data_IF_379712699781
#
_entry.id   IF_379712699781
#
_cell.length_a   1.000
_cell.length_b   1.000
_cell.length_c   1.000
_cell.angle_alpha   90.00
_cell.angle_beta   90.00
_cell.angle_gamma   90.00
#
_symmetry.space_group_name_H-M   'P 1'
#
loop_
_entity.id
_entity.type
_entity.pdbx_description
1 polymer ?
#
# COMPACT_ATOMS: atom_id res chain seq x y z
N UNK A 1 -6.69 -31.75 -17.18
CA UNK A 1 -6.02 -31.73 -15.94
C UNK A 1 -5.35 -30.08 -15.31
N UNK A 2 -4.58 -29.66 -15.99
CA UNK A 2 -3.78 -28.85 -15.40
C UNK A 2 -5.20 -27.64 -15.37
N UNK A 3 -6.10 -26.92 -15.70
CA UNK A 3 -6.95 -26.24 -15.36
C UNK A 3 -7.37 -26.53 -13.79
N UNK A 4 -7.58 -27.90 -13.50
CA UNK A 4 -8.34 -28.12 -12.55
C UNK A 4 -7.36 -28.21 -11.26
N UNK A 5 -6.00 -28.23 -11.18
CA UNK A 5 -4.99 -27.66 -10.58
C UNK A 5 -4.45 -26.55 -10.19
N UNK A 6 -4.79 -25.59 -11.38
CA UNK A 6 -4.73 -24.17 -10.87
C UNK A 6 -5.63 -23.34 -10.02
N UNK A 7 -7.21 -24.25 -10.62
CA UNK A 7 -8.59 -23.88 -9.73
C UNK A 7 -8.63 -24.16 -8.26
N UNK A 8 -7.80 -25.48 -8.28
CA UNK A 8 -7.62 -25.77 -6.70
C UNK A 8 -6.23 -24.88 -5.72
N UNK A 9 -5.01 -24.83 -6.80
CA UNK A 9 -4.23 -24.09 -6.03
C UNK A 9 -4.81 -22.46 -5.75
N UNK A 10 -5.14 -21.82 -7.13
CA UNK A 10 -5.87 -20.60 -6.27
C UNK A 10 -7.23 -20.67 -5.10
N UNK A 11 -7.75 -21.46 -5.46
CA UNK A 11 -8.67 -21.52 -3.91
C UNK A 11 -7.90 -22.36 -2.40
N UNK A 12 -6.91 -22.58 -2.52
CA UNK A 12 -6.49 -22.73 -1.65
C UNK A 12 -5.27 -21.74 -0.83
N UNK A 13 -4.82 -20.89 -1.91
CA UNK A 13 -4.41 -19.94 -1.36
C UNK A 13 -4.95 -18.68 -0.74
N UNK A 14 -6.20 -18.61 -1.89
CA UNK A 14 -7.53 -17.63 -1.37
C UNK A 14 -7.98 -17.90 -0.42
N UNK A 15 -8.21 -19.02 0.25
CA UNK A 15 -8.65 -19.35 1.66
C UNK A 15 -7.73 -19.29 2.71
N UNK A 16 -6.45 -19.35 2.40
CA UNK A 16 -5.61 -18.70 3.61
C UNK A 16 -5.05 -17.72 3.39
N UNK A 17 -5.35 -17.01 2.42
CA UNK A 17 -4.79 -15.81 2.37
C UNK A 17 -6.23 -14.74 2.93
N UNK A 18 -7.65 -14.90 3.10
CA UNK A 18 -8.44 -14.33 3.52
C UNK A 18 -8.86 -14.64 4.92
N UNK A 19 -8.51 -15.66 5.56
CA UNK A 19 -8.23 -16.24 6.94
C UNK A 19 -7.02 -15.29 7.61
N UNK A 20 -5.96 -15.21 6.85
CA UNK A 20 -5.32 -13.74 7.65
C UNK A 20 -6.00 -12.30 7.05
N UNK A 21 -6.80 -11.93 5.83
CA UNK A 21 -6.58 -10.76 5.68
C UNK A 21 -7.85 -10.10 6.38
N UNK A 22 -9.04 -11.10 6.68
CA UNK A 22 -9.74 -11.01 7.92
C UNK A 22 -9.83 -11.12 9.27
N UNK A 23 -9.94 -12.62 9.52
CA UNK A 23 -9.35 -12.88 10.99
C UNK A 23 -8.32 -12.79 11.51
N UNK A 24 -7.23 -12.33 11.21
CA UNK A 24 -5.61 -12.05 11.16
C UNK A 24 -4.92 -13.81 12.17
N UNK A 25 -5.66 -14.71 11.35
CA UNK A 25 -5.60 -16.15 11.59
C UNK A 25 -3.92 -16.08 12.16
N UNK A 26 -3.28 -15.44 11.61
CA UNK A 26 -1.62 -15.87 11.84
C UNK A 26 -0.88 -14.48 13.08
N UNK A 27 -2.14 -14.19 13.30
CA UNK A 27 -1.35 -12.90 14.58
C UNK A 27 -0.66 -12.02 13.99
N UNK A 28 -0.60 -11.64 12.68
CA UNK A 28 0.27 -10.55 12.33
C UNK A 28 -0.06 -9.03 12.92
N UNK A 29 0.92 -8.44 13.49
CA UNK A 29 0.58 -7.35 14.06
C UNK A 29 1.67 -6.70 14.83
N UNK A 30 2.02 -5.24 15.07
CA UNK A 30 2.97 -5.00 15.77
C UNK A 30 2.49 -4.69 17.10
N UNK A 31 1.30 -4.54 17.54
CA UNK A 31 1.03 -5.11 18.79
C UNK A 31 -0.53 -5.81 18.86
N UNK A 32 -0.96 -5.96 20.05
CA UNK A 32 -1.84 -7.28 20.27
C UNK A 32 -2.87 -6.61 19.62
N UNK A 33 -3.43 -5.47 19.73
CA UNK A 33 -4.34 -4.93 19.44
C UNK A 33 -4.32 -3.92 18.08
N UNK A 34 -3.12 -4.32 17.52
CA UNK A 34 -2.93 -3.46 16.24
C UNK A 34 -4.08 -3.49 14.94
N UNK A 35 -4.46 -4.96 14.86
CA UNK A 35 -5.11 -5.44 13.74
C UNK A 35 -6.58 -4.96 13.60
N UNK A 36 -7.07 -5.07 14.88
CA UNK A 36 -8.31 -4.50 15.71
C UNK A 36 -8.71 -2.92 15.66
N UNK A 37 -7.37 -2.56 15.49
CA UNK A 37 -6.96 -0.61 15.67
C UNK A 37 -6.97 0.14 14.23
N UNK A 38 -6.19 -1.23 13.34
CA UNK A 38 -5.28 -0.41 12.71
C UNK A 38 -6.34 0.34 11.17
N UNK A 39 -6.05 1.63 11.22
CA UNK A 39 -6.63 2.48 10.89
C UNK A 39 -8.20 2.57 10.38
N UNK A 40 -8.51 2.53 12.11
CA UNK A 40 -10.05 3.03 12.63
C UNK A 40 -10.65 4.09 12.05
N UNK A 41 -9.63 5.17 12.48
CA UNK A 41 -9.61 6.75 12.53
C UNK A 41 -10.26 6.77 11.01
N UNK A 42 -8.93 6.81 9.99
CA UNK A 42 -9.57 6.41 8.24
C UNK A 42 -10.64 6.06 7.85
N UNK A 43 -11.12 4.93 8.38
CA UNK A 43 -12.58 4.03 8.30
C UNK A 43 -13.77 4.92 8.59
N UNK A 44 -13.33 5.93 9.92
CA UNK A 44 -14.10 6.41 10.44
C UNK A 44 -15.15 7.75 9.82
N UNK A 45 -13.85 8.17 8.71
CA UNK A 45 -14.23 9.17 7.32
C UNK A 45 -15.72 8.44 6.62
N UNK A 46 -15.61 6.92 6.38
CA UNK A 46 -16.26 6.66 5.47
C UNK A 46 -17.50 6.21 6.13
N UNK A 47 -17.42 5.34 7.68
CA UNK A 47 -18.47 4.85 8.28
C UNK A 47 -19.36 6.17 8.69
N UNK A 48 -18.79 7.78 9.24
CA UNK A 48 -19.91 8.86 9.95
C UNK A 48 -20.02 9.35 8.57
N UNK A 49 -19.75 9.25 6.87
CA UNK A 49 -20.47 9.69 6.20
C UNK A 49 -21.39 8.84 5.83
N UNK A 50 -21.77 7.59 5.78
CA UNK A 50 -22.67 6.38 5.74
C UNK A 50 -23.69 6.91 7.10
N UNK A 51 -23.32 7.37 8.05
CA UNK A 51 -24.03 7.82 9.27
C UNK A 51 -25.14 9.24 8.80
N UNK A 52 -24.70 9.78 8.19
CA UNK A 52 -24.69 11.23 8.51
C UNK A 52 -25.23 11.73 6.71
N UNK A 53 -25.81 10.17 6.34
CA UNK A 53 -26.45 10.49 4.74
C UNK A 53 -27.14 11.45 4.33
N UNK A 54 -28.34 11.24 5.87
CA UNK A 54 -29.58 11.82 5.43
C UNK A 54 -29.63 13.55 5.82
N UNK A 55 -28.79 13.69 6.64
CA UNK A 55 -28.15 15.22 7.13
C UNK A 55 -27.12 16.02 6.89
N UNK A 56 -26.34 15.22 5.86
CA UNK A 56 -25.41 16.31 5.64
C UNK A 56 -25.22 17.09 4.30
N UNK A 57 -26.63 16.80 3.52
CA UNK A 57 -26.23 17.08 2.08
C UNK A 57 -25.33 16.72 1.16
N UNK A 58 -24.44 16.14 1.58
CA UNK A 58 -23.00 15.71 0.99
C UNK A 58 -22.80 13.86 0.54
N UNK A 59 -22.98 13.44 -0.10
CA UNK A 59 -22.74 11.80 -0.67
C UNK A 59 -21.15 11.57 -0.63
N UNK A 60 -20.29 12.55 -0.91
CA UNK A 60 -18.66 12.47 -0.56
C UNK A 60 -18.58 12.40 0.94
N UNK A 61 -17.25 11.73 1.52
CA UNK A 61 -16.43 11.19 2.15
C UNK A 61 -16.40 13.31 3.40
N UNK A 62 -16.62 12.65 4.81
CA UNK A 62 -17.07 13.79 5.78
C UNK A 62 -15.91 13.84 6.49
N UNK A 63 -15.48 14.80 6.92
CA UNK A 63 -14.24 15.29 7.96
C UNK A 63 -14.54 16.06 9.14
N UNK A 64 -14.51 16.17 10.14
CA UNK A 64 -14.54 17.29 11.18
C UNK A 64 -13.95 18.57 10.97
N UNK A 65 -14.98 19.54 11.06
CA UNK A 65 -14.76 20.68 10.97
C UNK A 65 -13.50 21.17 11.90
N UNK A 66 -13.08 22.75 11.65
CA UNK A 66 -11.63 22.90 12.49
C UNK A 66 -11.90 23.30 13.88
N UNK A 67 -11.16 22.78 14.99
CA UNK A 67 -11.29 23.15 16.13
C UNK A 67 -11.99 21.88 16.84
N UNK A 68 -12.85 20.82 16.79
CA UNK A 68 -12.72 19.77 17.49
C UNK A 68 -11.93 18.69 17.69
N UNK A 69 -12.21 17.64 18.53
CA UNK A 69 -11.37 16.69 18.62
C UNK A 69 -11.71 15.83 17.84
N UNK A 70 -10.84 15.12 16.89
CA UNK A 70 -11.15 13.96 15.45
C UNK A 70 -11.81 12.82 16.10
N UNK A 71 -11.28 12.67 17.03
CA UNK A 71 -11.96 10.80 17.45
C UNK A 71 -13.31 11.00 17.68
N UNK A 72 -13.38 12.12 18.77
CA UNK A 72 -14.91 12.48 19.26
C UNK A 72 -16.01 12.21 18.56
N UNK A 73 -15.65 13.43 17.33
CA UNK A 73 -16.45 13.49 16.34
C UNK A 73 -16.36 12.46 15.74
N UNK A 74 -15.48 11.57 15.00
CA UNK A 74 -16.00 10.85 14.11
C UNK A 74 -15.80 9.47 14.26
N UNK A 75 -15.55 8.93 15.61
CA UNK A 75 -16.03 7.32 15.91
C UNK A 75 -17.18 7.76 17.08
N UNK A 76 -17.96 8.46 17.37
CA UNK A 76 -19.21 8.36 17.59
C UNK A 76 -20.47 8.19 16.97
N UNK A 77 -21.30 7.24 18.05
CA UNK A 77 -22.44 6.84 16.47
C UNK A 77 -23.27 8.09 16.02
N UNK A 78 -23.68 8.80 16.65
CA UNK A 78 -24.44 9.93 16.27
C UNK A 78 -24.18 11.23 15.20
N UNK A 79 -24.56 11.73 14.56
CA UNK A 79 -24.59 12.71 13.50
C UNK A 79 -25.13 13.78 13.72
N UNK A 80 -23.98 14.62 13.92
CA UNK A 80 -24.29 16.05 14.03
C UNK A 80 -24.15 16.69 12.78
N UNK A 81 -24.01 17.64 11.93
CA UNK A 81 -23.81 17.59 10.66
C UNK A 81 -23.12 19.19 10.69
N UNK A 82 -23.21 19.86 11.67
CA UNK A 82 -22.29 20.83 11.92
C UNK A 82 -20.91 21.42 12.17
N UNK A 83 -21.05 19.96 12.57
CA UNK A 83 -19.16 19.48 12.72
C UNK A 83 -18.37 18.84 12.13
N UNK A 84 -19.27 18.94 10.89
CA UNK A 84 -18.48 18.05 9.78
C UNK A 84 -18.55 19.18 8.53
N UNK A 85 -17.83 18.72 7.79
CA UNK A 85 -17.27 19.29 6.24
C UNK A 85 -16.65 18.18 5.55
N UNK A 86 -17.23 18.71 3.87
CA UNK A 86 -16.42 17.35 2.90
C UNK A 86 -14.93 17.32 3.44
N UNK A 87 -14.65 16.09 2.62
CA UNK A 87 -12.76 15.88 2.52
C UNK A 87 -12.74 15.86 1.49
N UNK A 88 -12.15 17.42 1.39
CA UNK A 88 -11.52 18.09 -0.21
C UNK A 88 -10.13 17.75 -0.51
N UNK A 89 -9.75 16.46 0.00
CA UNK A 89 -8.80 15.92 -0.32
C UNK A 89 -9.00 14.81 -1.29
N UNK A 90 -10.03 14.21 -1.92
CA UNK A 90 -10.30 13.09 -2.66
C UNK A 90 -12.00 13.43 -3.49
N UNK A 91 -12.38 12.56 -3.97
CA UNK A 91 -14.17 12.74 -4.46
C UNK A 91 -14.50 11.35 -3.77
N UNK A 92 -13.70 10.93 -3.33
CA UNK A 92 -14.02 9.61 -1.94
C UNK A 92 -14.97 8.67 -3.07
N UNK A 93 -15.05 8.21 -3.81
CA UNK A 93 -15.84 6.94 -4.84
C UNK A 93 -16.19 5.59 -3.71
N UNK A 94 -14.89 5.29 -2.56
CA UNK A 94 -15.12 4.20 -1.56
C UNK A 94 -16.49 4.97 -1.19
N UNK A 95 -16.38 6.18 -0.03
CA UNK A 95 -16.91 6.68 0.50
C UNK A 95 -18.48 6.72 0.07
N UNK A 96 -18.70 7.39 -1.17
CA UNK A 96 -19.83 7.31 -2.04
C UNK A 96 -20.46 6.03 -2.38
N UNK A 97 -19.83 4.91 -2.72
CA UNK A 97 -20.14 3.46 -3.27
C UNK A 97 -20.98 2.86 -1.72
N UNK A 98 -20.52 2.83 -0.74
CA UNK A 98 -20.50 2.36 0.13
C UNK A 98 -21.55 2.88 1.43
N UNK A 99 -21.64 4.17 1.30
CA UNK A 99 -22.66 5.34 1.99
C UNK A 99 -24.04 4.87 0.65
N UNK A 100 -24.80 5.18 -0.35
CA UNK A 100 -25.28 5.01 -1.34
C UNK A 100 -26.05 3.04 -1.27
N UNK A 101 -25.45 2.36 -0.44
CA UNK A 101 -25.64 0.80 -0.26
C UNK A 101 -26.00 1.06 1.00
N UNK A 102 -25.75 1.20 2.30
CA UNK A 102 -25.96 1.34 3.58
C UNK A 102 -27.10 1.36 4.04
N UNK A 103 -27.62 0.76 4.72
CA UNK A 103 -29.05 1.03 5.58
C UNK A 103 -29.23 1.95 5.62
N UNK A 104 -30.62 2.61 5.68
CA UNK A 104 -30.96 3.75 6.74
C UNK A 104 -30.87 3.79 8.26
N UNK A 105 -31.49 2.28 8.39
CA UNK A 105 -31.73 2.23 9.87
C UNK A 105 -30.00 2.26 10.85
N UNK A 106 -29.76 2.96 11.17
CA UNK A 106 -28.48 3.21 12.13
C UNK A 106 -28.11 1.66 12.61
N UNK A 107 -29.01 1.14 13.35
CA UNK A 107 -28.67 -0.06 14.25
C UNK A 107 -28.57 -1.02 12.93
N UNK A 108 -28.43 -1.07 12.16
CA UNK A 108 -27.68 -1.95 11.16
C UNK A 108 -26.47 -2.35 10.66
N UNK A 109 -25.88 -0.71 10.78
CA UNK A 109 -25.06 -0.26 10.48
C UNK A 109 -23.78 -0.46 10.84
N UNK A 110 -23.66 -1.25 12.02
CA UNK A 110 -22.12 -1.90 12.66
C UNK A 110 -22.17 -3.31 11.74
N UNK A 111 -22.98 -4.51 11.26
CA UNK A 111 -23.34 -5.22 10.53
C UNK A 111 -23.05 -5.44 9.29
N UNK A 112 -23.70 -4.24 8.75
CA UNK A 112 -23.03 -3.56 7.48
C UNK A 112 -21.69 -3.10 7.09
N UNK A 113 -21.02 -2.62 7.65
CA UNK A 113 -19.49 -2.37 7.65
C UNK A 113 -18.45 -3.53 7.98
N UNK A 114 -19.20 -4.31 8.85
CA UNK A 114 -18.45 -5.97 9.08
C UNK A 114 -18.38 -6.62 7.60
N UNK A 115 -19.67 -6.27 6.64
CA UNK A 115 -19.80 -7.29 5.54
C UNK A 115 -19.11 -6.17 4.84
N UNK A 116 -18.92 -5.23 4.38
CA UNK A 116 -17.67 -4.63 3.51
C UNK A 116 -16.18 -4.82 3.76
N UNK A 117 -15.82 -4.96 5.28
CA UNK A 117 -14.86 -5.46 5.48
C UNK A 117 -14.19 -6.77 4.97
N UNK A 118 -15.17 -7.53 5.02
CA UNK A 118 -15.62 -8.85 4.73
C UNK A 118 -15.15 -8.88 3.11
N UNK A 119 -15.88 -8.29 2.20
CA UNK A 119 -16.11 -8.24 0.32
C UNK A 119 -14.51 -7.42 0.64
N UNK A 120 -13.63 -6.45 1.00
CA UNK A 120 -12.69 -6.28 0.85
C UNK A 120 -11.35 -7.19 0.99
N UNK A 121 -11.52 -7.94 2.30
CA UNK A 121 -10.33 -8.80 2.41
C UNK A 121 -10.12 -9.99 1.19
N UNK A 122 -11.93 -10.58 1.18
CA UNK A 122 -11.76 -11.36 -0.10
C UNK A 122 -11.41 -10.96 -1.39
N UNK A 123 -11.57 -10.09 -1.76
CA UNK A 123 -10.84 -9.51 -2.89
C UNK A 123 -9.58 -8.92 -2.57
N UNK A 124 -9.04 -8.64 -1.73
CA UNK A 124 -7.51 -8.42 -1.65
C UNK A 124 -6.37 -10.06 -1.91
N UNK A 125 -7.79 -10.78 -1.32
CA UNK A 125 -6.80 -12.27 -1.40
C UNK A 125 -6.90 -12.81 -2.24
N UNK A 126 -7.99 -12.63 -3.28
CA UNK A 126 -8.63 -12.76 -4.68
C UNK A 126 -7.39 -12.39 -5.53
N UNK A 127 -6.91 -11.09 -5.38
CA UNK A 127 -6.00 -10.79 -6.01
C UNK A 127 -4.21 -11.56 -5.83
N UNK A 128 -4.22 -11.46 -4.57
CA UNK A 128 -3.07 -11.86 -4.06
C UNK A 128 -2.81 -13.62 -4.62
N UNK A 129 -3.71 -14.09 -4.69
CA UNK A 129 -4.20 -15.30 -4.75
C UNK A 129 -3.59 -15.90 -6.74
N UNK A 130 -4.28 -14.45 -7.30
CA UNK A 130 -3.86 -14.75 -8.56
C UNK A 130 -2.71 -14.25 -9.01
N UNK A 131 -1.65 -13.17 -8.46
CA UNK A 131 -0.43 -13.12 -8.50
C UNK A 131 0.07 -14.31 -8.10
N UNK A 132 -0.25 -14.82 -6.82
CA UNK A 132 0.49 -16.45 -6.23
C UNK A 132 0.55 -16.81 -7.45
N UNK A 133 -0.68 -17.40 -8.47
CA UNK A 133 -0.92 -18.54 -9.75
C UNK A 133 0.20 -17.89 -10.56
N UNK A 134 0.30 -17.10 -11.06
CA UNK A 134 1.25 -16.55 -11.80
C UNK A 134 2.58 -16.69 -11.06
N UNK A 135 2.96 -16.26 -10.04
CA UNK A 135 4.45 -16.25 -9.50
C UNK A 135 4.89 -18.14 -9.57
N UNK A 136 3.62 -19.15 -9.05
CA UNK A 136 3.39 -20.49 -9.47
C UNK A 136 4.09 -20.95 -11.33
N UNK A 137 3.14 -20.02 -12.48
CA UNK A 137 3.56 -20.52 -13.62
C UNK A 137 4.86 -20.48 -13.65
N UNK A 138 5.22 -19.35 -13.02
CA UNK A 138 7.01 -18.46 -13.84
C UNK A 138 8.15 -19.23 -13.16
N UNK A 139 7.79 -19.60 -11.64
CA UNK A 139 9.16 -19.76 -10.70
C UNK A 139 8.49 -21.51 -10.31
N UNK A 140 7.45 -21.86 -10.55
CA UNK A 140 6.99 -23.54 -9.53
C UNK A 140 5.99 -23.36 -8.37
N UNK A 141 5.90 -24.14 -7.68
CA UNK A 141 4.98 -24.17 -6.32
C UNK A 141 5.65 -23.95 -5.31
N UNK A 142 7.03 -24.45 -5.21
CA UNK A 142 7.27 -23.48 -3.67
C UNK A 142 7.60 -22.43 -3.53
N UNK A 143 8.14 -21.93 -4.66
CA UNK A 143 8.13 -20.52 -4.87
C UNK A 143 6.85 -19.80 -4.81
N UNK A 144 5.89 -19.68 -5.17
CA UNK A 144 4.74 -19.45 -4.62
C UNK A 144 3.98 -19.70 -3.38
N UNK A 145 4.34 -21.15 -2.91
CA UNK A 145 3.89 -21.16 -1.61
C UNK A 145 4.87 -20.16 -0.63
N UNK A 146 5.92 -20.25 -0.92
CA UNK A 146 6.57 -18.57 0.48
C UNK A 146 6.55 -17.65 -0.48
N UNK A 147 5.88 -17.19 -1.31
CA UNK A 147 5.24 -15.94 -1.72
C UNK A 147 4.14 -15.49 -0.95
N UNK A 148 3.56 -16.19 -1.31
CA UNK A 148 1.50 -16.62 -0.72
C UNK A 148 2.05 -16.48 1.33
N UNK A 149 2.85 -17.24 1.70
CA UNK A 149 3.48 -17.20 3.09
C UNK A 149 3.88 -15.91 3.51
N UNK A 150 4.55 -15.18 2.78
CA UNK A 150 5.51 -13.87 2.93
C UNK A 150 4.36 -12.45 3.00
N UNK A 151 2.88 -13.07 1.82
CA UNK A 151 2.04 -12.12 1.84
C UNK A 151 0.99 -12.17 3.00
N UNK A 152 1.05 -13.44 3.26
CA UNK A 152 0.13 -14.05 4.71
C UNK A 152 0.90 -13.19 5.92
N UNK A 153 2.07 -13.19 6.29
CA UNK A 153 2.63 -12.53 7.43
C UNK A 153 3.10 -10.89 7.61
N UNK A 154 2.27 -10.59 6.14
CA UNK A 154 2.81 -9.10 6.18
C UNK A 154 1.96 -8.16 7.01
N UNK A 155 2.52 -7.45 8.24
CA UNK A 155 1.46 -6.72 8.86
C UNK A 155 0.54 -5.58 7.79
N UNK A 156 1.41 -4.86 7.02
CA UNK A 156 0.74 -3.90 6.27
C UNK A 156 -0.14 -4.57 5.24
N UNK A 157 0.08 -5.69 4.68
CA UNK A 157 -0.97 -6.25 3.87
C UNK A 157 -2.17 -6.31 4.48
N UNK A 158 -2.25 -7.29 5.51
CA UNK A 158 -2.92 -7.86 6.53
C UNK A 158 -3.61 -6.38 7.46
N UNK A 159 -3.02 -5.89 7.25
CA UNK A 159 -3.99 -4.67 7.92
C UNK A 159 -5.00 -3.84 7.26
N UNK A 160 -4.53 -3.38 6.13
CA UNK A 160 -4.62 -2.92 5.35
C UNK A 160 -6.15 -3.70 4.37
N UNK A 161 -6.11 -4.95 4.37
CA UNK A 161 -6.97 -5.89 3.49
C UNK A 161 -8.64 -5.38 3.70
N UNK A 162 -9.10 -5.49 5.06
CA UNK A 162 -9.98 -5.11 5.54
C UNK A 162 -10.45 -3.33 5.15
N UNK A 163 -9.59 -2.41 5.64
CA UNK A 163 -9.99 -1.22 5.32
C UNK A 163 -10.89 -0.26 4.25
N UNK A 164 -12.17 0.49 4.95
CA UNK A 164 -12.74 1.18 4.28
C UNK A 164 -12.52 2.49 3.44
N UNK A 165 -11.58 2.62 3.85
CA UNK A 165 -11.12 4.19 3.31
C UNK A 165 -9.78 3.98 2.32
N UNK A 166 -8.76 2.79 2.91
CA UNK A 166 -7.90 2.76 1.81
C UNK A 166 -8.22 1.79 0.67
N UNK A 167 -8.95 1.21 0.39
CA UNK A 167 -10.00 0.38 -0.21
C UNK A 167 -8.52 -0.47 -0.80
N UNK A 168 -7.86 -1.56 -0.36
CA UNK A 168 -6.16 -2.27 -0.41
C UNK A 168 -6.45 -2.41 -1.99
N UNK A 169 -7.76 -3.28 -2.37
CA UNK A 169 -7.35 -4.11 -3.47
C UNK A 169 -7.38 -3.34 -4.92
N UNK A 170 -7.54 -1.67 -4.47
CA UNK A 170 -7.62 -1.00 -5.47
C UNK A 170 -5.96 -0.40 -5.42
N UNK A 171 -5.26 -0.33 -4.41
CA UNK A 171 -3.82 -0.16 -4.33
C UNK A 171 -3.24 -0.91 -5.02
N UNK A 172 -3.14 -2.21 -4.99
CA UNK A 172 -2.76 -3.12 -5.71
C UNK A 172 -3.02 -3.53 -7.20
N UNK A 173 -4.33 -3.38 -7.42
CA UNK A 173 -4.98 -3.59 -8.79
C UNK A 173 -3.97 -3.07 -10.02
N UNK A 174 -3.44 -1.94 -10.19
CA UNK A 174 -2.41 -1.38 -11.04
C UNK A 174 -1.11 -2.46 -11.54
N UNK A 175 -0.64 -3.08 -10.35
CA UNK A 175 0.17 -3.74 -10.37
C UNK A 175 -0.03 -4.92 -10.60
N UNK A 176 -1.40 -5.62 -9.99
CA UNK A 176 -1.35 -7.16 -10.03
C UNK A 176 -1.80 -7.48 -11.78
N UNK A 177 -2.80 -6.28 -12.61
CA UNK A 177 -3.14 -5.96 -13.41
C UNK A 177 -1.62 -6.07 -14.63
N UNK A 178 -1.00 -5.10 -14.47
CA UNK A 178 0.49 -4.87 -14.81
C UNK A 178 1.07 -6.53 -15.18
N UNK A 179 1.11 -7.36 -14.04
CA UNK A 179 2.19 -8.64 -13.72
C UNK A 179 1.17 -9.56 -14.01
N UNK A 180 -0.22 -9.42 -14.55
CA UNK A 180 -0.76 -10.50 -14.86
C UNK A 180 -0.78 -10.53 -16.55
N UNK A 181 -1.31 -9.25 -16.97
CA UNK A 181 -1.85 -8.61 -17.92
C UNK A 181 -1.07 -8.94 -19.10
N UNK A 182 0.13 -7.84 -18.76
CA UNK A 182 1.21 -7.23 -19.61
C UNK A 182 2.09 -7.80 -20.93
N UNK A 183 2.48 -9.52 -20.62
CA UNK A 183 3.13 -10.76 -21.17
C UNK A 183 1.99 -10.91 -22.63
N UNK A 184 0.45 -11.24 -21.78
CA UNK A 184 -0.25 -11.31 -22.90
C UNK A 184 -0.94 -10.63 -23.95
N UNK A 185 -0.91 -9.24 -23.52
CA UNK A 185 -1.38 -7.76 -24.02
C UNK A 185 -0.37 -7.74 -25.20
N UNK A 186 0.99 -7.71 -24.90
CA UNK A 186 2.14 -7.50 -25.71
C UNK A 186 2.04 -8.72 -26.78
N UNK A 187 2.23 -10.06 -26.67
CA UNK A 187 1.78 -10.90 -27.51
C UNK A 187 1.09 -11.23 -28.37
N UNK A 188 -0.52 -10.59 -27.87
CA UNK A 188 -1.85 -10.47 -28.81
C UNK A 188 -1.43 -9.06 -29.57
N UNK A 189 -0.35 -8.62 -29.60
CA UNK A 189 -0.52 -6.67 -29.87
C UNK A 189 -1.85 -6.18 -29.89
N UNK A 190 -2.34 -6.03 -28.61
CA UNK A 190 -2.95 -5.34 -27.86
C UNK A 190 -3.02 -4.30 -26.96
N UNK A 191 -1.86 -3.86 -27.00
CA UNK A 191 -1.02 -2.93 -26.18
C UNK A 191 -1.88 -1.82 -25.33
N UNK A 192 -2.66 -1.57 -26.37
CA UNK A 192 -4.13 -0.38 -26.23
C UNK A 192 -5.05 -0.99 -24.69
N UNK A 193 -5.18 -2.11 -24.79
CA UNK A 193 -6.24 -2.35 -24.06
C UNK A 193 -5.62 -2.67 -22.87
N UNK A 194 -4.31 -3.13 -22.78
CA UNK A 194 -3.42 -2.91 -21.82
C UNK A 194 -3.57 -1.64 -21.21
N UNK A 195 -2.92 -0.63 -21.74
CA UNK A 195 -3.18 0.93 -21.21
C UNK A 195 -4.49 1.31 -20.83
N UNK A 196 -5.07 1.13 -21.83
CA UNK A 196 -6.49 1.22 -20.97
C UNK A 196 -7.36 0.60 -20.03
N UNK A 197 -6.92 -0.19 -19.95
CA UNK A 197 -7.15 -1.07 -18.73
C UNK A 197 -6.44 -0.57 -16.94
N UNK A 198 -5.06 -0.08 -17.16
CA UNK A 198 -4.81 0.65 -16.61
C UNK A 198 -5.19 1.94 -16.18
N UNK A 199 -5.10 2.46 -17.54
CA UNK A 199 -6.32 3.94 -17.17
C UNK A 199 -7.17 3.71 -16.12
N UNK A 200 -8.43 2.85 -16.33
CA UNK A 200 -9.00 2.82 -15.36
C UNK A 200 -8.77 2.25 -14.37
N UNK A 201 -8.28 1.63 -13.88
CA UNK A 201 -7.55 0.92 -12.44
C UNK A 201 -7.12 2.57 -11.76
N UNK A 202 -6.53 2.53 -12.52
CA UNK A 202 -5.75 4.17 -11.83
C UNK A 202 -6.60 5.02 -11.57
N UNK A 203 -7.38 5.69 -12.72
CA UNK A 203 -8.71 6.39 -12.30
C UNK A 203 -9.64 6.14 -11.40
N UNK A 204 -10.01 4.70 -10.93
CA UNK A 204 -10.41 4.40 -9.80
C UNK A 204 -10.51 4.60 -8.05
N UNK A 205 -8.74 4.40 -8.11
CA UNK A 205 -7.92 4.56 -7.50
C UNK A 205 -7.78 5.89 -6.49
N UNK A 206 -7.74 6.77 -7.87
CA UNK A 206 -7.26 8.29 -7.80
C UNK A 206 -8.66 8.62 -7.44
N UNK A 207 -10.06 8.21 -7.71
CA UNK A 207 -11.43 8.85 -7.50
C UNK A 207 -11.40 8.79 -5.85
N UNK A 208 -10.53 7.44 -5.67
CA UNK A 208 -11.03 7.11 -3.96
C UNK A 208 -9.41 7.84 -3.11
N UNK A 209 -8.70 8.64 -3.79
CA UNK A 209 -7.64 9.47 -2.68
C UNK A 209 -6.58 9.27 -3.80
N UNK A 210 -5.81 10.09 -3.93
CA UNK A 210 -4.27 10.55 -4.32
C UNK A 210 -2.82 10.05 -3.23
N UNK A 211 -3.24 8.88 -2.16
CA UNK A 211 -2.08 8.80 -1.50
C UNK A 211 -1.16 7.48 -2.20
N UNK A 212 -0.28 8.22 -2.37
CA UNK A 212 0.81 6.75 -2.48
C UNK A 212 1.15 6.99 -4.27
N UNK A 213 0.39 8.18 -4.77
CA UNK A 213 0.25 8.21 -6.61
C UNK A 213 1.74 7.66 -7.27
N UNK A 214 2.67 8.11 -6.64
CA UNK A 214 3.83 8.09 -7.23
C UNK A 214 4.60 6.25 -6.73
N UNK A 215 4.30 6.15 -5.87
CA UNK A 215 4.69 4.37 -5.97
C UNK A 215 3.41 3.57 -6.66
N UNK A 216 2.34 3.87 -6.47
CA UNK A 216 1.90 3.03 -7.65
C UNK A 216 1.63 3.30 -8.70
N UNK A 217 2.12 4.68 -9.69
CA UNK A 217 2.64 4.59 -10.68
C UNK A 217 3.58 3.95 -10.86
N UNK A 218 4.76 3.82 -10.28
CA UNK A 218 5.61 3.34 -10.40
C UNK A 218 5.97 1.42 -10.42
N UNK A 219 4.63 1.26 -9.43
CA UNK A 219 4.31 -0.56 -9.35
C UNK A 219 3.65 -0.84 -10.83
N UNK A 220 3.13 0.17 -11.60
CA UNK A 220 2.58 -0.43 -12.87
C UNK A 220 3.66 -0.56 -13.85
N UNK A 221 4.95 0.09 -13.93
CA UNK A 221 6.15 0.15 -14.76
C UNK A 221 7.01 -1.36 -14.44
N UNK A 222 6.84 -1.41 -12.95
CA UNK A 222 8.21 -2.70 -12.37
C UNK A 222 7.62 -4.06 -13.34
N UNK A 223 6.50 -4.42 -13.32
CA UNK A 223 6.23 -5.29 -14.32
C UNK A 223 6.44 -5.74 -15.43
N UNK A 224 6.12 -4.71 -16.46
CA UNK A 224 6.64 -4.16 -17.43
C UNK A 224 8.47 -4.20 -17.45
N UNK A 225 9.21 -3.90 -16.85
CA UNK A 225 10.33 -3.73 -16.47
C UNK A 225 10.62 -5.25 -16.21
N UNK A 226 10.13 -5.95 -15.42
CA UNK A 226 10.29 -7.12 -15.16
C UNK A 226 10.25 -8.33 -16.82
N UNK A 227 8.84 -8.13 -17.52
CA UNK A 227 8.87 -8.97 -18.30
C UNK A 227 9.77 -9.00 -20.02
N UNK A 228 9.77 -7.12 -19.54
CA UNK A 228 10.85 -7.21 -21.04
C UNK A 228 12.80 -7.01 -20.69
N UNK A 229 12.69 -7.38 -20.04
CA UNK A 229 13.89 -8.17 -19.07
C UNK A 229 14.51 -9.65 -19.72
N UNK A 230 13.16 -10.46 -18.86
CA UNK A 230 13.46 -11.71 -19.06
C UNK A 230 14.48 -12.20 -19.93
N UNK A 231 14.13 -11.88 -21.44
CA UNK A 231 15.09 -13.00 -22.15
C UNK A 231 16.08 -12.05 -22.36
N UNK A 232 16.85 -11.15 -21.50
CA UNK A 232 18.08 -10.30 -22.08
C UNK A 232 18.31 -10.01 -23.11
N UNK A 233 17.39 -9.58 -24.16
CA UNK A 233 17.66 -9.38 -25.70
C UNK A 233 17.41 -7.60 -25.61
N UNK A 234 16.95 -6.89 -24.30
CA UNK A 234 16.43 -5.38 -24.59
C UNK A 234 17.37 -5.04 -23.50
N UNK A 235 17.61 -3.87 -23.70
CA UNK A 235 18.06 -2.74 -22.95
C UNK A 235 17.62 -2.22 -22.25
N UNK A 236 17.95 -1.77 -20.98
CA UNK A 236 17.12 -0.83 -19.82
C UNK A 236 16.83 0.36 -20.48
N UNK A 237 17.56 1.41 -21.43
CA UNK A 237 17.57 2.65 -21.49
C UNK A 237 16.31 2.83 -22.39
N UNK A 238 15.84 1.72 -23.47
CA UNK A 238 15.35 1.34 -24.34
C UNK A 238 13.64 1.11 -24.02
N UNK A 239 13.92 1.31 -23.03
CA UNK A 239 11.66 1.00 -22.00
C UNK A 239 12.02 2.64 -21.56
N UNK A 240 12.34 3.54 -21.75
CA UNK A 240 11.71 5.47 -21.78
C UNK A 240 10.54 5.68 -22.13
N UNK A 241 10.44 4.75 -23.34
CA UNK A 241 8.85 4.73 -24.35
C UNK A 241 8.00 3.97 -23.38
N UNK A 242 7.94 3.26 -22.99
CA UNK A 242 6.90 2.50 -21.75
C UNK A 242 7.06 2.91 -20.84
N UNK A 243 8.01 4.09 -20.06
CA UNK A 243 7.72 4.90 -19.07
C UNK A 243 7.16 6.04 -19.48
N UNK A 244 7.03 6.27 -20.38
CA UNK A 244 6.21 7.60 -20.86
C UNK A 244 5.08 7.76 -21.15
N UNK A 245 4.84 6.09 -21.77
CA UNK A 245 3.12 5.99 -22.01
C UNK A 245 2.28 6.00 -20.39
N UNK A 246 3.46 5.43 -19.51
CA UNK A 246 2.95 4.93 -18.09
C UNK A 246 2.44 6.14 -17.76
N UNK A 247 3.69 7.35 -17.62
CA UNK A 247 3.35 8.50 -17.48
C UNK A 247 2.04 9.23 -18.18
N UNK A 248 1.81 8.94 -19.41
CA UNK A 248 0.27 9.70 -19.71
C UNK A 248 -0.48 8.67 -19.19
N UNK A 249 -0.96 7.28 -19.02
CA UNK A 249 -1.69 6.90 -18.38
C UNK A 249 -2.32 7.50 -17.27
N UNK A 250 -0.88 7.72 -16.62
CA UNK A 250 -1.21 8.20 -14.92
C UNK A 250 -1.50 9.41 -14.72
N UNK A 251 -1.60 10.44 -15.63
CA UNK A 251 -1.65 11.71 -15.81
C UNK A 251 -3.00 11.71 -16.25
N UNK A 252 -3.26 10.66 -17.00
CA UNK A 252 -5.06 10.72 -18.07
C UNK A 252 -5.35 10.69 -16.16
N UNK A 253 -5.26 9.73 -16.07
CA UNK A 253 -6.33 9.14 -15.08
C UNK A 253 -6.48 10.47 -13.73
N UNK A 254 -5.17 11.04 -13.29
CA UNK A 254 -5.27 12.10 -12.63
C UNK A 254 -5.66 13.27 -12.54
N UNK A 255 -5.64 13.61 -13.62
CA UNK A 255 -6.75 14.63 -14.02
C UNK A 255 -7.99 14.87 -14.18
N UNK A 256 -8.62 13.17 -14.80
CA UNK A 256 -9.40 12.98 -14.38
C UNK A 256 -10.25 13.20 -13.01
N UNK A 257 -9.63 12.35 -12.51
CA UNK A 257 -10.21 12.23 -11.13
C UNK A 257 -10.07 13.80 -10.51
N UNK A 258 -9.02 14.33 -10.62
CA UNK A 258 -9.04 15.60 -10.29
C UNK A 258 -10.40 16.42 -10.37
N UNK A 259 -10.16 16.26 -12.02
CA UNK A 259 -11.68 16.87 -12.23
C UNK A 259 -13.14 16.61 -11.47
N UNK A 260 -13.20 15.59 -11.47
CA UNK A 260 -14.26 14.41 -10.63
C UNK A 260 -14.37 15.55 -9.37
N UNK A 261 -13.39 15.45 -8.55
CA UNK A 261 -13.25 16.00 -7.17
C UNK A 261 -13.62 17.46 -6.92
N UNK A 262 -13.02 18.34 -7.75
CA UNK A 262 -13.15 19.84 -8.43
C UNK A 262 -14.59 20.12 -8.91
N UNK A 263 -15.50 19.34 -9.46
CA UNK A 263 -17.21 19.51 -9.94
C UNK A 263 -17.50 19.17 -8.70
N UNK A 264 -17.74 17.70 -8.20
CA UNK A 264 -18.36 17.67 -7.10
C UNK A 264 -18.34 18.76 -5.47
N UNK A 265 -17.01 19.07 -5.43
CA UNK A 265 -16.94 20.35 -4.28
C UNK A 265 -17.40 21.78 -5.14
N UNK A 266 -17.47 21.72 -6.36
CA UNK A 266 -17.95 23.00 -6.57
C UNK A 266 -19.41 23.26 -6.51
N UNK A 267 -20.20 22.02 -7.03
CA UNK A 267 -21.60 21.98 -7.22
C UNK A 267 -21.92 21.73 -5.33
N UNK A 268 -21.00 21.52 -4.53
CA UNK A 268 -21.49 21.38 -2.81
C UNK A 268 -21.43 22.85 -2.25
N UNK A 269 -20.38 24.03 -2.95
CA UNK A 269 -19.74 25.24 -2.26
C UNK A 269 -20.67 25.98 -3.08
N UNK A 270 -21.36 25.72 -4.23
CA UNK A 270 -22.19 26.97 -5.11
C UNK A 270 -21.02 27.95 -5.42
N UNK A 271 -19.79 27.39 -5.38
CA UNK A 271 -18.20 28.11 -5.70
C UNK A 271 -16.66 27.19 -6.16
N UNK A 272 -16.88 27.43 -7.48
CA UNK A 272 -15.49 26.78 -8.04
C UNK A 272 -14.28 27.82 -7.40
N UNK A 273 -14.32 28.78 -7.40
CA UNK A 273 -13.13 29.50 -5.93
C UNK A 273 -13.06 28.64 -5.00
N UNK A 274 -14.20 28.90 -4.36
CA UNK A 274 -14.12 28.15 -2.74
C UNK A 274 -13.43 26.29 -2.42
N UNK A 275 -14.01 25.58 -4.08
CA UNK A 275 -13.73 24.49 -4.15
C UNK A 275 -11.93 24.45 -4.40
N UNK A 276 -11.74 25.21 -5.71
CA UNK A 276 -10.08 25.45 -5.48
C UNK A 276 -9.48 25.76 -4.33
N UNK A 277 -9.88 26.46 -3.87
CA UNK A 277 -9.07 27.22 -2.45
C UNK A 277 -8.96 26.03 -1.42
N UNK A 278 -9.98 25.56 -1.28
CA UNK A 278 -9.89 23.97 0.11
C UNK A 278 -8.98 22.89 -0.69
N UNK A 279 -9.08 22.54 -2.07
CA UNK A 279 -7.62 21.38 -3.08
C UNK A 279 -6.62 22.21 -2.37
N UNK A 280 -6.70 23.42 -3.13
CA UNK A 280 -5.23 23.91 -2.79
C UNK A 280 -4.89 24.10 -1.42
N UNK A 281 -5.86 24.51 -0.09
CA UNK A 281 -5.22 24.34 1.13
C UNK A 281 -4.68 23.40 1.58
N UNK A 282 -5.82 22.01 1.23
CA UNK A 282 -5.12 20.13 1.44
C UNK A 282 -3.91 20.43 0.66
N UNK A 283 -3.70 20.53 -0.54
CA UNK A 283 -2.71 20.18 -1.22
C UNK A 283 -1.38 20.85 -0.95
N UNK A 284 -1.55 22.32 0.18
CA UNK A 284 -0.35 22.52 0.58
C UNK A 284 0.08 21.89 1.82
N UNK A 285 -0.79 21.64 2.95
CA UNK A 285 -0.62 21.32 4.24
C UNK A 285 -0.01 19.74 3.85
N UNK A 286 0.03 19.21 2.97
CA UNK A 286 0.56 17.94 2.71
C UNK A 286 1.86 18.08 2.37
N UNK A 287 2.49 18.72 1.82
CA UNK A 287 3.34 19.04 0.74
C UNK A 287 4.83 19.39 2.35
N UNK A 288 5.55 20.69 1.09
CA UNK A 288 7.28 20.60 1.96
C UNK A 288 6.24 21.64 2.89
N UNK A 289 5.23 23.00 3.02
CA UNK A 289 4.91 23.77 3.66
C UNK A 289 4.63 23.01 5.62
N UNK A 290 4.17 21.68 5.25
CA UNK A 290 3.82 21.16 6.52
C UNK A 290 5.21 20.82 7.33
N UNK A 291 6.19 20.25 6.81
CA UNK A 291 7.71 19.46 7.68
C UNK A 291 7.66 20.16 9.00
N UNK A 292 7.77 21.72 9.02
CA UNK A 292 8.41 21.84 10.39
C UNK A 292 7.31 21.82 11.57
N UNK A 293 6.37 21.82 11.14
CA UNK A 293 4.93 21.57 12.37
C UNK A 293 4.90 20.17 12.58
N UNK A 294 5.98 19.25 12.27
CA UNK A 294 5.99 17.57 12.59
C UNK A 294 7.08 16.89 13.01
N UNK A 295 8.07 17.51 13.21
CA UNK A 295 8.72 16.90 14.02
C UNK A 295 9.08 16.42 15.10
N UNK A 296 7.87 16.48 15.97
CA UNK A 296 7.20 15.87 17.38
C UNK A 296 6.76 14.58 16.95
N UNK A 297 6.20 14.41 15.59
CA UNK A 297 5.62 12.98 14.76
C UNK A 297 7.03 12.15 14.35
N UNK A 298 8.10 12.54 14.29
CA UNK A 298 8.79 11.71 13.73
C UNK A 298 9.82 10.93 15.13
N UNK A 299 9.71 11.50 16.34
CA UNK A 299 10.08 11.15 17.62
C UNK A 299 9.15 9.90 18.33
N UNK A 300 7.70 10.75 18.29
CA UNK A 300 6.26 10.02 18.32
C UNK A 300 6.03 8.56 17.65
N UNK A 301 6.47 8.78 16.15
CA UNK A 301 6.28 7.58 15.45
C UNK A 301 7.45 6.53 15.64
N UNK A 302 9.01 6.51 16.02
CA UNK A 302 9.51 6.02 16.94
C UNK A 302 9.13 5.35 18.13
N UNK A 303 8.70 6.15 19.16
CA UNK A 303 8.00 6.09 20.23
C UNK A 303 7.20 4.39 19.66
N UNK A 304 6.10 4.66 19.23
CA UNK A 304 4.99 4.07 18.91
C UNK A 304 5.31 2.90 18.34
N UNK A 305 5.85 2.87 17.33
CA UNK A 305 6.17 2.01 16.26
C UNK A 305 7.04 0.94 16.24
N UNK A 306 8.44 1.45 17.13
CA UNK A 306 9.72 0.67 17.54
C UNK A 306 10.21 0.75 18.69
N UNK A 307 9.58 0.58 20.11
CA UNK A 307 10.05 1.25 21.25
C UNK A 307 11.15 0.42 21.62
N UNK A 308 11.16 -0.33 21.39
CA UNK A 308 12.68 -1.06 21.64
C UNK A 308 13.87 -0.46 21.40
N UNK A 309 14.18 0.25 19.58
CA UNK A 309 14.85 0.85 19.12
C UNK A 309 14.71 2.67 19.71
N UNK A 310 13.48 2.92 20.26
CA UNK A 310 13.15 4.51 20.74
C UNK A 310 14.19 4.05 22.09
N UNK A 311 13.63 3.58 22.89
CA UNK A 311 14.73 3.01 24.18
C UNK A 311 15.71 3.18 24.37
N UNK A 312 16.29 2.49 23.12
CA UNK A 312 17.51 2.28 23.17
C UNK A 312 18.75 3.74 22.51
N UNK A 313 18.09 4.03 21.57
CA UNK A 313 19.00 5.25 21.61
C UNK A 313 18.28 6.47 22.26
N UNK A 314 17.65 6.51 22.66
CA UNK A 314 17.26 7.42 24.16
C UNK A 314 18.08 7.60 25.01
N UNK A 315 18.68 6.34 25.20
CA UNK A 315 19.97 6.04 26.32
C UNK A 315 21.60 7.17 26.13
N UNK A 316 21.34 7.80 24.91
CA UNK A 316 23.01 8.25 24.26
C UNK A 316 22.33 9.01 23.46
N UNK A 317 20.94 9.75 22.94
CA UNK A 317 20.70 10.89 22.76
C UNK A 317 19.42 10.92 23.38
N UNK A 318 18.83 12.24 23.98
CA UNK A 318 17.60 12.43 24.47
C UNK A 318 16.60 12.82 23.83
N UNK A 319 15.97 11.81 23.31
CA UNK A 319 15.37 12.29 21.93
C UNK A 319 14.10 13.16 22.36
N UNK A 320 13.28 12.86 23.20
CA UNK A 320 12.17 14.08 23.51
C UNK A 320 12.56 15.36 23.53
N UNK A 321 13.94 15.66 23.92
CA UNK A 321 14.22 16.99 23.89
C UNK A 321 14.94 17.05 22.58
N UNK A 322 15.33 16.38 21.73
CA UNK A 322 15.42 16.63 20.01
C UNK A 322 13.96 16.83 19.20
N UNK A 323 13.07 15.91 19.79
CA UNK A 323 12.11 16.72 18.98
C UNK A 323 11.77 18.04 19.80
N UNK A 324 11.84 18.08 20.69
CA UNK A 324 11.21 20.12 21.25
C UNK A 324 12.25 20.98 20.27
N UNK A 325 13.76 20.77 20.55
CA UNK A 325 14.56 21.84 19.56
C UNK A 325 14.29 22.27 18.23
N UNK A 326 14.99 23.30 18.09
CA UNK A 326 14.60 24.18 17.18
C UNK A 326 15.95 23.50 15.79
N UNK A 327 16.11 22.59 15.85
CA UNK A 327 17.18 21.70 15.55
C UNK A 327 16.99 21.75 13.82
N UNK A 328 18.27 21.36 13.17
CA UNK A 328 18.42 21.21 11.83
C UNK A 328 17.57 20.44 11.24
N UNK A 329 16.33 20.63 9.96
CA UNK A 329 15.43 20.20 9.64
C UNK A 329 16.21 18.40 9.33
N UNK A 330 17.41 18.51 8.74
CA UNK A 330 18.04 17.20 8.20
C UNK A 330 18.19 16.08 9.38
N UNK A 331 17.70 16.38 10.90
CA UNK A 331 18.20 15.46 11.74
C UNK A 331 17.07 14.38 11.94
N UNK A 332 15.76 15.45 11.78
CA UNK A 332 13.99 14.84 11.65
C UNK A 332 14.04 13.97 10.39
N UNK A 333 14.74 14.37 9.26
CA UNK A 333 14.56 13.93 8.34
C UNK A 333 15.02 12.12 8.08
N UNK A 334 16.81 12.56 9.23
CA UNK A 334 17.53 11.48 9.33
C UNK A 334 16.80 10.15 10.64
N UNK A 335 16.16 10.55 11.62
CA UNK A 335 14.97 9.98 12.56
C UNK A 335 13.96 9.28 11.92
N UNK A 336 13.10 10.21 10.80
CA UNK A 336 11.91 9.62 9.70
C UNK A 336 12.31 8.44 8.69
N UNK A 337 14.11 8.60 8.08
CA UNK A 337 14.44 7.71 8.03
C UNK A 337 14.79 6.28 8.25
N UNK A 338 14.98 6.43 9.77
CA UNK A 338 15.20 5.20 10.59
C UNK A 338 13.64 4.58 10.74
N UNK A 339 12.76 5.44 11.10
CA UNK A 339 11.37 5.15 11.46
C UNK A 339 11.34 3.65 10.09
N UNK A 340 11.20 4.43 9.01
CA UNK A 340 10.78 4.13 7.32
C UNK A 340 11.66 2.69 7.30
N UNK A 341 12.73 2.76 7.32
CA UNK A 341 13.84 2.17 6.61
C UNK A 341 13.95 0.10 8.13
N UNK A 342 13.23 0.24 8.92
CA UNK A 342 13.17 -0.17 10.18
C UNK A 342 11.48 -0.58 10.37
N UNK A 343 10.57 0.15 9.65
CA UNK A 343 9.34 -0.81 9.74
C UNK A 343 9.11 -2.41 9.69
N UNK A 344 8.77 -3.28 9.79
CA UNK A 344 8.72 -4.38 9.80
C UNK A 344 8.31 -4.80 8.28
N UNK A 345 8.47 -5.63 7.83
CA UNK A 345 8.70 -6.75 6.93
C UNK A 345 7.56 -7.93 6.46
N UNK A 346 7.52 -8.27 8.48
CA UNK A 346 6.61 -9.91 8.17
C UNK A 346 6.84 -9.44 9.93
N UNK A 347 4.93 -9.94 10.29
CA UNK A 347 5.52 -10.22 11.70
C UNK A 347 4.72 -11.69 11.82
N UNK A 348 6.32 -12.48 12.68
CA UNK A 348 6.25 -13.61 12.75
C UNK A 348 4.91 -14.03 13.82
N UNK A 349 4.18 -14.95 13.92
CA UNK A 349 3.35 -15.36 15.15
C UNK A 349 3.95 -15.51 16.81
N UNK A 350 5.64 -15.61 16.57
CA UNK A 350 6.56 -15.55 17.41
C UNK A 350 7.09 -13.96 17.16
N UNK A 351 7.00 -12.97 17.42
CA UNK A 351 8.05 -11.88 17.24
C UNK A 351 9.00 -11.82 18.09
N UNK A 352 10.37 -11.93 16.60
CA UNK A 352 11.47 -11.73 17.54
C UNK A 352 11.24 -10.09 18.57
N UNK A 353 11.66 -10.18 19.94
CA UNK A 353 11.63 -8.88 20.73
C UNK A 353 12.73 -8.43 20.87
N UNK A 354 12.92 -6.85 20.59
CA UNK A 354 13.88 -6.09 21.21
C UNK A 354 14.57 -5.80 19.75
N UNK A 355 15.49 -4.78 20.30
CA UNK A 355 15.86 -4.10 18.84
C UNK A 355 16.57 -5.44 17.86
N UNK A 356 16.93 -6.23 18.34
CA UNK A 356 17.93 -7.38 17.30
C UNK A 356 16.42 -7.56 16.51
N UNK A 357 15.03 -8.07 16.95
CA UNK A 357 14.01 -8.35 16.55
C UNK A 357 13.47 -7.57 15.17
N UNK A 358 13.67 -6.00 15.85
CA UNK A 358 12.87 -4.83 14.54
C UNK A 358 13.64 -4.75 13.67
N UNK A 359 15.00 -5.33 13.62
CA UNK A 359 16.30 -4.93 12.90
C UNK A 359 16.22 -6.22 12.03
N UNK A 360 15.98 -7.56 12.33
CA UNK A 360 15.19 -9.04 11.44
C UNK A 360 14.89 -8.92 10.84
N UNK A 361 13.73 -7.99 11.24
CA UNK A 361 11.90 -7.92 10.74
C UNK A 361 11.99 -6.65 9.13
N UNK A 362 12.95 -6.24 9.70
CA UNK A 362 12.95 -4.20 9.16
C UNK A 362 12.50 -4.44 7.61
N UNK A 363 12.26 -3.41 6.36
CA UNK A 363 12.18 -2.95 5.13
C UNK A 363 13.89 -3.35 4.96
N UNK A 364 14.86 -2.65 5.54
CA UNK A 364 15.90 -2.77 5.33
C UNK A 364 16.91 -3.91 4.35
N UNK A 365 17.13 -5.06 6.24
CA UNK A 365 17.16 -6.41 6.23
C UNK A 365 16.41 -6.73 5.19
N UNK A 366 15.01 -7.03 4.95
CA UNK A 366 14.36 -8.13 3.93
C UNK A 366 14.51 -7.60 2.36
N UNK A 367 14.84 -5.86 2.17
CA UNK A 367 15.64 -5.48 1.03
C UNK A 367 17.11 -6.02 0.51
N UNK A 368 17.71 -6.31 1.62
CA UNK A 368 19.18 -6.56 1.76
C UNK A 368 18.89 -8.10 1.26
N UNK A 369 18.64 -8.77 2.07
CA UNK A 369 18.15 -10.25 1.71
C UNK A 369 17.83 -10.31 0.31
N UNK A 370 16.73 -9.37 -0.63
CA UNK A 370 16.23 -9.79 -1.98
C UNK A 370 17.68 -9.66 -2.43
N UNK A 371 18.57 -8.48 -2.37
CA UNK A 371 19.09 -7.95 -3.22
C UNK A 371 20.84 -9.34 -3.41
N UNK A 372 20.84 -9.98 -2.24
CA UNK A 372 22.12 -10.91 -1.65
C UNK A 372 21.41 -12.29 -2.32
N UNK A 373 20.70 -12.66 -2.04
CA UNK A 373 19.95 -13.96 -2.48
C UNK A 373 20.31 -14.03 -3.75
N UNK A 374 19.47 -12.84 -4.73
CA UNK A 374 19.64 -12.11 -6.41
C UNK A 374 21.25 -12.49 -6.95
N UNK A 375 22.45 -11.90 -5.57
CA UNK A 375 23.34 -11.85 -6.14
C UNK A 375 24.11 -13.26 -5.72
N UNK A 376 23.65 -14.21 -5.15
CA UNK A 376 23.46 -15.66 -4.77
C UNK A 376 23.43 -16.29 -6.33
N UNK A 377 22.06 -16.25 -6.47
CA UNK A 377 21.39 -16.58 -7.47
C UNK A 377 22.26 -17.06 -8.50
N UNK A 378 22.91 -15.69 -9.18
CA UNK A 378 23.78 -15.41 -10.16
C UNK A 378 24.84 -16.00 -10.13
N UNK A 379 25.35 -15.77 -9.28
CA UNK A 379 26.73 -16.24 -9.07
C UNK A 379 26.74 -18.41 -9.21
N UNK A 380 25.32 -18.54 -8.49
CA UNK A 380 25.86 -19.87 -8.18
C UNK A 380 25.20 -20.29 -9.84
N UNK A 381 23.91 -19.71 -10.64
CA UNK A 381 23.57 -19.97 -12.05
C UNK A 381 23.69 -18.91 -12.94
N UNK A 382 25.38 -18.81 -13.20
CA UNK A 382 25.56 -17.80 -14.45
C UNK A 382 24.34 -17.99 -15.40
N UNK A 383 23.69 -18.58 -15.84
CA UNK A 383 22.53 -18.68 -16.68
C UNK A 383 21.54 -18.09 -16.20
N UNK A 384 21.60 -17.82 -14.84
CA UNK A 384 20.34 -17.39 -14.54
C UNK A 384 19.68 -15.94 -15.12
N UNK A 385 18.39 -16.69 -16.25
CA UNK A 385 17.83 -15.31 -17.05
C UNK A 385 16.86 -14.13 -16.54
N UNK A 386 16.17 -14.38 -15.10
CA UNK A 386 15.51 -13.50 -14.63
C UNK A 386 16.35 -12.25 -13.86
N UNK A 387 17.82 -12.58 -13.65
CA UNK A 387 18.66 -11.68 -13.11
C UNK A 387 18.25 -10.84 -13.78
N UNK A 388 18.91 -9.78 -14.53
CA UNK A 388 18.60 -8.46 -14.92
C UNK A 388 17.14 -7.86 -14.54
N UNK A 389 15.72 -8.88 -15.09
CA UNK A 389 14.13 -8.54 -14.57
C UNK A 389 14.18 -7.99 -13.28
N UNK A 390 14.47 -9.39 -12.34
CA UNK A 390 14.45 -8.98 -10.60
C UNK A 390 15.53 -7.31 -10.38
N UNK A 391 16.99 -7.43 -10.88
CA UNK A 391 17.30 -6.40 -10.39
C UNK A 391 16.90 -5.04 -10.63
N UNK A 392 16.53 -4.96 -11.83
CA UNK A 392 15.84 -3.64 -11.98
C UNK A 392 14.62 -3.17 -12.10
N UNK A 393 13.87 -4.90 -11.48
CA UNK A 393 12.35 -4.41 -10.99
C UNK A 393 12.70 -3.79 -9.11
N UNK A 394 14.04 -4.55 -8.53
CA UNK A 394 13.95 -4.10 -7.11
C UNK A 394 14.67 -2.52 -7.29
N UNK A 395 15.32 -2.55 -8.13
CA UNK A 395 15.93 -1.05 -8.39
C UNK A 395 14.60 0.52 -8.59
N UNK A 396 13.84 0.19 -9.20
CA UNK A 396 12.92 0.70 -10.13
C UNK A 396 11.67 0.98 -8.74
N UNK A 397 11.19 -0.51 -8.24
CA UNK A 397 10.50 -0.68 -7.10
C UNK A 397 11.25 0.41 -5.77
N UNK A 398 12.18 0.55 -5.32
CA UNK A 398 13.28 1.05 -4.69
C UNK A 398 13.07 1.97 -4.35
N UNK A 399 13.17 2.81 -5.79
CA UNK A 399 13.10 4.58 -5.85
C UNK A 399 11.60 4.98 -6.12
N UNK A 400 10.71 3.61 -6.65
CA UNK A 400 9.37 4.06 -6.78
C UNK A 400 8.57 4.71 -4.88
N UNK A 401 8.93 3.52 -4.12
CA UNK A 401 8.86 3.62 -2.57
C UNK A 401 9.65 4.68 -1.97
N UNK A 402 10.50 5.15 -2.27
CA UNK A 402 11.22 6.36 -1.84
C UNK A 402 10.95 7.57 -2.57
N UNK A 403 10.32 7.31 -3.78
CA UNK A 403 9.55 9.02 -4.34
C UNK A 403 8.57 9.54 -3.81
N UNK A 404 7.44 8.38 -2.46
CA UNK A 404 6.71 9.02 -1.89
C UNK A 404 7.02 9.52 -0.68
N UNK A 405 8.22 9.59 0.00
CA UNK A 405 8.72 9.85 1.11
C UNK A 405 9.33 11.59 0.67
N UNK A 406 9.88 11.75 -0.44
CA UNK A 406 10.76 12.65 -1.40
C UNK A 406 9.30 14.17 -1.10
N UNK A 407 8.59 13.34 -1.83
CA UNK A 407 7.59 14.08 -3.04
C UNK A 407 6.14 14.45 -1.67
N UNK A 408 6.14 13.63 -0.33
CA UNK A 408 4.41 14.23 -0.41
C UNK A 408 5.16 13.80 1.25
N UNK A 409 6.57 14.45 2.29
CA UNK A 409 6.79 14.85 2.99
C UNK A 409 5.99 15.06 4.09
N UNK A 410 5.12 15.93 4.14
CA UNK A 410 4.02 16.83 5.24
C UNK A 410 3.11 15.73 4.98
N UNK A 411 3.01 14.23 4.23
CA UNK A 411 2.15 13.16 4.50
C UNK A 411 3.05 12.02 5.24
N UNK A 412 3.99 12.14 4.88
CA UNK A 412 4.98 10.84 5.07
C UNK A 412 5.94 11.02 6.64
N UNK A 413 5.96 12.32 6.90
CA UNK A 413 6.25 12.33 8.67
C UNK A 413 5.24 11.82 9.80
N UNK A 414 4.26 12.37 9.46
CA UNK A 414 2.95 11.79 10.46
C UNK A 414 2.66 10.61 10.25
N UNK A 415 2.57 10.26 9.59
CA UNK A 415 2.18 8.79 9.38
C UNK A 415 2.64 7.72 8.51
N UNK A 416 4.40 7.80 9.83
CA UNK A 416 5.02 6.37 8.94
C UNK A 416 4.20 4.89 9.59
N UNK A 417 3.24 5.34 11.00
CA UNK A 417 2.76 4.43 11.16
C UNK A 417 1.79 3.54 10.10
N UNK A 418 1.14 3.91 9.04
CA UNK A 418 0.36 3.48 7.95
C UNK A 418 1.41 3.45 6.52
N UNK A 419 2.40 4.00 6.13
CA UNK A 419 2.98 4.44 4.94
C UNK A 419 4.27 3.28 4.93
N UNK A 420 4.22 1.94 5.92
CA UNK A 420 5.05 0.96 5.70
C UNK A 420 4.72 0.40 3.94
N UNK A 421 3.16 0.42 3.83
CA UNK A 421 2.48 -0.27 2.60
C UNK A 421 3.17 0.04 1.18
N UNK A 422 3.91 1.29 1.20
CA UNK A 422 4.76 1.87 0.05
C UNK A 422 5.95 0.63 -0.11
N UNK A 423 6.30 0.54 0.18
CA UNK A 423 7.65 -0.56 0.17
C UNK A 423 6.64 -2.21 -0.18
N UNK A 424 5.75 -1.93 -0.24
CA UNK A 424 5.03 -3.42 -0.89
C UNK A 424 4.32 -3.43 -2.37
N UNK A 425 4.42 -2.34 -2.93
CA UNK A 425 3.80 -1.92 -3.95
C UNK A 425 5.27 -1.49 -5.10
N UNK A 426 5.89 -2.39 -5.68
CA UNK A 426 6.31 -3.66 -5.95
C UNK A 426 7.01 -3.93 -4.75
N UNK A 427 7.90 -3.83 -4.46
CA UNK A 427 9.80 -3.88 -3.96
C UNK A 427 9.88 -4.86 -3.29
N UNK A 428 9.04 -5.43 -1.96
CA UNK A 428 8.54 -6.59 -1.47
C UNK A 428 7.95 -7.78 -2.02
N UNK A 429 7.20 -7.35 -2.55
CA UNK A 429 6.21 -8.51 -3.37
C UNK A 429 7.28 -9.32 -4.64
N UNK A 430 8.53 -8.40 -4.94
CA UNK A 430 9.30 -8.85 -5.63
C UNK A 430 10.57 -9.69 -5.04
N UNK A 431 10.89 -8.82 -3.71
CA UNK A 431 11.52 -9.50 -2.89
C UNK A 431 11.16 -10.89 -2.29
N UNK A 432 9.94 -11.35 -2.06
CA UNK A 432 9.36 -12.78 -1.38
C UNK A 432 9.68 -13.51 -2.92
N UNK A 433 9.78 -12.98 -3.96
CA UNK A 433 9.34 -14.01 -5.21
C UNK A 433 11.00 -14.52 -5.31
N UNK A 434 11.79 -13.69 -4.94
CA UNK A 434 13.28 -14.05 -5.12
C UNK A 434 14.03 -14.82 -4.05
N UNK A 435 12.83 -14.79 -2.59
CA UNK A 435 13.36 -15.73 -1.79
C UNK A 435 12.63 -16.94 -1.81
N UNK A 436 11.40 -17.14 -2.66
CA UNK A 436 10.69 -18.24 -3.02
C UNK A 436 11.49 -19.26 -3.83
N UNK A 437 12.20 -18.39 -5.17
CA UNK A 437 13.04 -19.08 -5.88
C UNK A 437 14.36 -19.79 -5.24
N UNK A 438 15.11 -18.65 -4.63
CA UNK A 438 16.09 -19.68 -3.80
C UNK A 438 15.74 -20.70 -2.68
N UNK A 439 14.55 -20.74 -1.79
CA UNK A 439 14.24 -21.85 -1.53
C UNK A 439 13.71 -23.09 -2.50
N UNK A 440 12.84 -22.56 -3.80
CA UNK A 440 12.52 -23.45 -4.42
C UNK A 440 13.80 -24.14 -5.01
N UNK A 441 14.66 -23.48 -5.66
CA UNK A 441 16.04 -24.06 -5.73
C UNK A 441 16.77 -24.86 -4.76
N UNK A 442 17.05 -24.70 -3.47
CA UNK A 442 17.67 -25.59 -2.53
C UNK A 442 16.14 -26.84 -2.31
N UNK A 443 14.99 -27.01 -1.91
CA UNK A 443 14.26 -27.99 -1.97
C UNK A 443 14.47 -29.12 -3.42
N UNK A 444 14.90 -28.29 -5.00
CA UNK A 444 15.02 -28.72 -5.97
C UNK A 444 16.15 -29.63 -6.12
N UNK A 445 16.99 -29.80 -5.29
CA UNK A 445 18.84 -29.82 -5.34
C UNK A 445 18.61 -30.91 -3.94
N UNK A 446 17.61 -30.78 -2.76
CA UNK A 446 17.84 -31.90 -2.06
C UNK A 446 16.83 -33.53 -2.88
N UNK A 447 16.28 -33.23 -3.25
CA UNK A 447 14.87 -34.24 -4.09
C UNK A 447 16.14 -34.47 -5.15
N UNK A 448 16.61 -34.49 -5.59
CA UNK A 448 18.06 -34.79 -6.36
C UNK A 448 19.02 -35.81 -6.22
N UNK A 449 19.57 -35.45 -4.72
CA UNK A 449 20.39 -36.32 -3.66
C UNK A 449 19.74 -37.47 -2.93
N UNK A 450 18.89 -37.79 -2.67
CA UNK A 450 17.99 -38.33 -2.00
C UNK A 450 16.96 -39.05 -3.41
#
# INVERSE_FOLDING_TARGET
>A
MERKKSILFFSVVWVVLFLSFFGNVFGVGLWREWFDGFQRDSSAIVEKTARCKEKSGYSGPLIVAKNEDYNSVMTTGGCDASLLKPYASQYGLQARIITALAPNDSAKLPVYFKKVNVVLSAAMAALMALVTLRVRKLFGLVAAAVFATLVAFSPWVVGYAQNMYWIEPLMFAPFAFAFLSYSYCKSSKKMWLFYLGETILLFLKLLGGYEYISTIAISVFVPIIFFELVNNKQKIIKLWKHAVMTGVVVVVAFVGAYATNFMALSDYYHSSDTALKMINERASERGLSGIRKMRAHAVGNLKTLLPESYKFADRFINMDELAEDRGSTYQYLAINAGNYVLLPTLSLPLSIKGVFGEIVQSILVWVLVGYLVLFYLKRRHPSFKYYRSFLWSLHISLAGALSWLILMPGHALPHAHINGIVFYMPLLLFVYMVVGLYIGNIVKKRRKRA
#
